data_IF_201238519879
#
_entry.id   IF_201238519879
#
_cell.length_a   1.000
_cell.length_b   1.000
_cell.length_c   1.000
_cell.angle_alpha   90.00
_cell.angle_beta   90.00
_cell.angle_gamma   90.00
#
_symmetry.space_group_name_H-M   'P 1'
#
loop_
_entity.id
_entity.type
_entity.pdbx_description
1 polymer ?
#
# COMPACT_ATOMS: atom_id res chain seq x y z
N UNK A 1 -8.68 18.65 6.93
CA UNK A 1 -9.19 18.09 7.94
C UNK A 1 -9.13 16.57 6.81
N UNK A 2 -8.65 15.66 6.24
CA UNK A 2 -8.64 14.48 6.05
C UNK A 2 -8.39 13.98 7.07
N UNK A 3 -9.74 13.47 7.81
CA UNK A 3 -9.80 12.15 8.47
C UNK A 3 -9.48 11.17 7.58
N UNK A 4 -8.02 10.81 8.00
CA UNK A 4 -7.43 9.08 7.67
C UNK A 4 -8.62 8.62 8.73
N UNK A 5 -9.69 8.46 8.27
CA UNK A 5 -10.58 7.93 9.53
C UNK A 5 -9.62 6.32 9.88
N UNK A 6 -9.50 5.93 10.97
CA UNK A 6 -9.23 4.52 11.74
C UNK A 6 -8.19 3.80 10.74
N UNK A 7 -8.09 3.56 9.65
CA UNK A 7 -7.76 2.95 9.08
C UNK A 7 -6.70 2.71 7.52
N UNK A 8 -5.83 3.67 8.16
CA UNK A 8 -4.56 3.38 6.66
C UNK A 8 -4.13 2.25 6.82
N UNK A 9 -4.22 0.82 5.92
CA UNK A 9 -3.70 0.00 6.04
C UNK A 9 -3.06 -0.13 5.19
N UNK A 10 -1.85 -0.48 5.25
CA UNK A 10 -0.80 -1.13 3.91
C UNK A 10 -0.42 -1.80 3.96
N UNK A 11 0.24 -2.76 3.04
CA UNK A 11 0.46 -4.41 2.59
C UNK A 11 2.19 -4.58 2.29
N UNK A 12 3.00 -5.37 3.00
CA UNK A 12 3.99 -6.08 2.23
C UNK A 12 4.09 -7.22 2.87
N UNK A 13 5.06 -8.30 1.86
CA UNK A 13 4.75 -9.57 1.96
C UNK A 13 5.09 -10.38 3.43
N UNK A 14 3.87 -11.25 4.08
CA UNK A 14 4.31 -11.80 5.11
C UNK A 14 5.63 -12.50 5.00
N UNK A 15 6.46 -12.57 6.08
CA UNK A 15 7.28 -13.07 5.91
C UNK A 15 7.40 -14.97 5.95
N UNK A 16 7.36 -15.42 4.61
CA UNK A 16 7.52 -16.92 5.16
C UNK A 16 7.86 -17.55 3.31
N UNK A 17 7.46 -17.20 2.54
CA UNK A 17 7.55 -17.21 1.33
C UNK A 17 8.86 -17.47 0.16
N UNK A 18 9.62 -17.57 1.26
CA UNK A 18 10.91 -17.91 0.68
C UNK A 18 10.92 -19.32 -0.50
N UNK A 19 10.35 -19.40 -1.81
CA UNK A 19 10.39 -20.77 -2.41
C UNK A 19 11.99 -21.43 -2.38
N UNK A 20 12.47 -22.70 -1.59
CA UNK A 20 13.79 -23.54 -1.50
C UNK A 20 13.47 -23.86 -3.00
N UNK A 21 14.82 -23.12 -4.03
CA UNK A 21 14.87 -23.73 -4.83
C UNK A 21 15.67 -25.29 -4.64
N UNK A 22 15.39 -26.42 -4.70
CA UNK A 22 15.66 -27.52 -4.43
C UNK A 22 15.86 -27.82 -5.79
N UNK A 23 17.82 -27.99 -6.43
CA UNK A 23 18.23 -28.63 -7.26
C UNK A 23 17.57 -30.04 -7.64
N UNK A 24 17.14 -30.65 -8.41
CA UNK A 24 16.48 -31.84 -8.47
C UNK A 24 17.01 -32.50 -9.46
N UNK A 25 17.38 -33.66 -9.88
CA UNK A 25 18.08 -34.48 -11.02
C UNK A 25 17.00 -35.59 -11.30
N UNK A 26 16.06 -35.39 -12.43
CA UNK A 26 15.68 -36.13 -13.38
C UNK A 26 14.83 -37.11 -12.90
N UNK A 27 13.41 -37.01 -13.85
CA UNK A 27 12.84 -38.38 -13.97
C UNK A 27 11.85 -38.27 -14.74
N UNK A 28 11.23 -38.83 -16.05
CA UNK A 28 9.69 -38.50 -16.51
C UNK A 28 8.82 -39.39 -16.07
N UNK A 29 7.64 -38.92 -15.49
CA UNK A 29 6.34 -39.33 -15.59
C UNK A 29 5.29 -38.38 -15.60
N UNK A 30 4.09 -39.61 -16.12
CA UNK A 30 3.10 -38.87 -16.99
C UNK A 30 1.76 -38.71 -16.28
N UNK A 31 0.68 -37.57 -16.21
CA UNK A 31 -0.55 -37.90 -16.16
C UNK A 31 -0.89 -37.01 -14.80
N UNK A 32 -1.29 -35.76 -14.46
CA UNK A 32 -3.22 -36.05 -13.78
C UNK A 32 -3.37 -34.55 -13.53
N UNK A 33 -4.31 -34.19 -13.80
CA UNK A 33 -5.14 -32.88 -13.91
C UNK A 33 -5.70 -32.26 -12.70
N UNK A 34 -4.03 -31.09 -12.09
CA UNK A 34 -4.15 -30.66 -11.12
C UNK A 34 -4.46 -29.42 -11.86
N UNK A 35 -6.27 -29.22 -11.35
CA UNK A 35 -7.44 -28.12 -11.25
C UNK A 35 -6.62 -27.09 -9.95
N UNK A 36 -6.22 -26.34 -10.88
CA UNK A 36 -5.73 -25.53 -10.02
C UNK A 36 -6.68 -24.63 -8.74
N UNK A 37 -6.30 -24.95 -7.59
CA UNK A 37 -6.97 -24.21 -6.93
C UNK A 37 -6.92 -22.59 -6.98
N UNK A 38 -8.39 -22.03 -7.21
CA UNK A 38 -8.44 -20.73 -7.23
C UNK A 38 -8.38 -20.21 -6.04
N UNK A 39 -6.78 -19.47 -5.31
CA UNK A 39 -6.59 -19.31 -4.26
C UNK A 39 -7.56 -17.89 -4.06
N UNK A 40 -8.78 -17.86 -3.55
CA UNK A 40 -9.27 -16.66 -3.13
C UNK A 40 -8.61 -15.88 -2.25
N UNK A 41 -7.56 -14.90 -2.41
CA UNK A 41 -6.40 -13.79 -1.89
C UNK A 41 -7.78 -12.79 -2.02
N UNK A 42 -8.11 -12.88 -0.56
CA UNK A 42 -8.40 -11.70 0.06
C UNK A 42 -8.21 -10.38 -0.29
N UNK A 43 -8.62 -9.40 -0.77
CA UNK A 43 -7.97 -8.02 -0.83
C UNK A 43 -7.76 -7.12 0.23
N UNK A 44 -6.29 -7.77 0.72
CA UNK A 44 -6.24 -6.97 2.30
C UNK A 44 -6.03 -5.27 1.66
N UNK A 45 -6.22 -4.51 1.13
CA UNK A 45 -6.40 -2.92 0.88
C UNK A 45 -7.40 -3.15 1.36
N UNK A 46 -7.80 -2.20 2.40
CA UNK A 46 -9.27 -1.76 3.01
C UNK A 46 -9.53 -0.38 2.10
N UNK A 47 -10.87 -1.22 1.42
CA UNK A 47 -11.40 -0.09 0.67
C UNK A 47 -12.65 0.39 0.99
N UNK A 48 -12.94 0.39 2.47
CA UNK A 48 -13.89 0.63 3.12
C UNK A 48 -13.96 2.72 3.04
N UNK A 49 -12.66 3.19 3.05
CA UNK A 49 -12.77 4.86 2.93
C UNK A 49 -13.33 5.00 1.50
N UNK A 50 -12.62 4.38 0.40
CA UNK A 50 -13.54 4.72 -0.79
C UNK A 50 -14.80 4.81 -0.80
N UNK A 51 -15.65 3.67 -0.50
CA UNK A 51 -16.94 3.61 -0.53
C UNK A 51 -17.50 4.60 0.25
N UNK A 52 -16.93 4.61 1.49
CA UNK A 52 -17.75 5.76 2.32
C UNK A 52 -17.71 7.06 1.70
N UNK A 53 -16.26 7.66 0.99
CA UNK A 53 -16.13 8.79 0.80
C UNK A 53 -16.99 8.66 -0.89
N UNK A 54 -16.84 7.70 -2.05
CA UNK A 54 -17.41 7.87 -3.10
C UNK A 54 -19.11 8.58 -2.78
N UNK A 55 -20.03 8.29 -2.00
CA UNK A 55 -21.15 8.27 -1.60
C UNK A 55 -21.55 9.70 -0.93
N UNK A 56 -20.21 10.33 -0.65
CA UNK A 56 -20.19 11.92 -0.45
C UNK A 56 -19.56 12.68 -1.18
N UNK A 57 -18.92 11.92 -2.38
CA UNK A 57 -18.08 12.82 -3.19
C UNK A 57 -19.59 13.86 -4.58
N UNK A 58 -18.81 15.35 -4.44
CA UNK A 58 -19.80 16.24 -5.30
C UNK A 58 -19.85 15.35 -6.70
N UNK A 59 -20.96 15.25 -7.05
CA UNK A 59 -21.62 14.53 -8.11
C UNK A 59 -21.18 15.39 -9.97
N UNK A 60 -20.55 16.11 -9.50
CA UNK A 60 -19.91 16.96 -10.59
C UNK A 60 -18.46 16.93 -11.11
N UNK A 61 -18.07 16.50 -9.72
CA UNK A 61 -16.02 16.89 -9.90
C UNK A 61 -15.66 14.98 -10.16
N UNK A 62 -14.53 14.92 -10.65
CA UNK A 62 -13.76 13.87 -11.06
C UNK A 62 -13.27 12.68 -9.16
N UNK A 63 -13.20 12.01 -9.40
CA UNK A 63 -13.21 11.38 -7.74
C UNK A 63 -11.41 11.21 -8.18
N UNK A 64 -10.39 11.24 -7.27
CA UNK A 64 -9.10 11.13 -7.51
C UNK A 64 -8.91 10.26 -6.27
N UNK A 65 -7.90 9.12 -6.71
CA UNK A 65 -7.36 8.76 -5.32
C UNK A 65 -6.06 8.80 -5.49
N UNK A 66 -5.23 9.26 -4.58
CA UNK A 66 -3.51 9.76 -4.42
C UNK A 66 -2.95 7.94 -3.93
N UNK A 67 -1.76 8.19 -4.71
CA UNK A 67 -1.16 6.76 -4.17
C UNK A 67 0.22 7.11 -4.05
N UNK A 68 1.27 7.04 -2.84
CA UNK A 68 2.54 7.39 -3.03
C UNK A 68 3.52 6.57 -3.08
N UNK A 69 4.21 5.81 -3.74
CA UNK A 69 4.88 4.14 -3.99
C UNK A 69 6.12 4.92 -3.23
N UNK A 70 6.93 3.98 -2.75
CA UNK A 70 8.47 4.16 -2.80
C UNK A 70 9.21 3.38 -1.90
N UNK A 71 10.43 3.23 -0.93
CA UNK A 71 10.86 2.75 -0.06
C UNK A 71 10.38 2.59 1.40
N UNK A 72 10.08 3.78 1.60
CA UNK A 72 9.37 4.24 3.03
C UNK A 72 10.73 3.68 3.68
N UNK A 73 11.94 3.54 3.58
CA UNK A 73 12.60 3.11 4.70
C UNK A 73 13.79 4.01 5.96
N UNK A 74 13.21 4.70 6.22
CA UNK A 74 11.81 4.91 6.68
C UNK A 74 10.81 5.59 6.50
N UNK A 75 9.60 5.98 6.38
CA UNK A 75 8.98 6.75 6.41
C UNK A 75 9.17 8.34 7.36
N UNK A 76 9.09 9.28 6.69
CA UNK A 76 9.61 10.55 7.21
C UNK A 76 8.52 11.87 7.13
N UNK A 77 8.19 12.89 7.83
CA UNK A 77 6.98 14.09 7.34
C UNK A 77 7.01 14.12 6.21
N UNK A 78 7.96 14.35 5.54
CA UNK A 78 7.65 15.15 3.91
C UNK A 78 6.66 14.32 3.20
N UNK A 79 6.79 13.07 3.37
CA UNK A 79 5.84 11.59 2.50
C UNK A 79 4.23 12.53 2.79
N UNK A 80 3.66 12.43 4.49
CA UNK A 80 2.53 12.69 4.51
C UNK A 80 2.60 13.46 4.18
N UNK A 81 3.68 15.38 4.14
CA UNK A 81 2.96 16.25 3.61
C UNK A 81 3.04 16.52 2.57
N UNK A 82 3.48 15.48 1.51
CA UNK A 82 3.39 15.75 0.11
C UNK A 82 1.87 15.22 -0.21
N UNK A 83 1.62 14.21 0.23
CA UNK A 83 -0.09 13.84 -0.05
C UNK A 83 -1.25 15.01 0.48
N UNK A 84 -0.72 15.52 2.08
CA UNK A 84 -1.89 16.68 2.15
C UNK A 84 -1.79 17.47 1.19
N UNK A 85 -0.37 17.94 0.36
CA UNK A 85 -0.87 18.81 -0.46
C UNK A 85 -0.99 18.86 -1.64
N UNK A 86 -0.60 17.58 -1.82
CA UNK A 86 -1.14 17.07 -3.25
C UNK A 86 -2.68 17.18 -3.10
N UNK A 87 -3.14 16.63 -2.19
CA UNK A 87 -4.69 16.93 -2.02
C UNK A 87 -5.17 18.15 -1.81
N UNK A 88 -4.87 18.93 -1.26
CA UNK A 88 -5.04 20.57 -1.00
C UNK A 88 -5.42 20.85 -2.83
N UNK A 89 -4.03 20.92 -3.06
CA UNK A 89 -3.90 21.10 -4.82
C UNK A 89 -4.97 21.00 -5.48
N UNK A 90 -5.26 19.97 -5.70
CA UNK A 90 -6.91 18.87 -6.66
C UNK A 90 -7.70 19.59 -5.92
N UNK A 91 -8.09 20.01 -4.67
CA UNK A 91 -9.40 19.47 -4.50
C UNK A 91 -9.64 21.35 -4.90
N UNK A 92 -8.35 22.45 -4.53
CA UNK A 92 -8.52 23.72 -4.24
C UNK A 92 -8.67 24.60 -5.51
N UNK A 93 -7.55 23.54 -6.26
CA UNK A 93 -7.49 24.25 -8.02
C UNK A 93 -7.78 24.22 -8.87
N UNK A 94 -8.14 22.61 -8.71
CA UNK A 94 -8.28 21.90 -10.21
C UNK A 94 -9.93 21.25 -9.69
N UNK A 95 -10.49 21.72 -8.49
CA UNK A 95 -11.75 21.35 -8.52
C UNK A 95 -12.20 19.95 -8.62
N UNK A 96 -11.51 18.93 -8.08
CA UNK A 96 -11.50 17.63 -7.99
C UNK A 96 -12.15 17.31 -6.41
N UNK A 97 -12.38 15.54 -6.60
CA UNK A 97 -13.05 15.25 -5.13
C UNK A 97 -11.88 14.17 -5.15
N UNK A 98 -10.67 14.65 -3.71
CA UNK A 98 -9.66 13.39 -3.44
C UNK A 98 -10.56 12.58 -2.41
N UNK A 99 -11.03 11.43 -2.58
CA UNK A 99 -11.53 10.76 -1.69
C UNK A 99 -11.09 9.79 -0.87
N UNK A 100 -9.72 9.24 -1.43
CA UNK A 100 -8.85 8.42 -0.62
C UNK A 100 -7.24 8.80 -0.65
N UNK A 101 -6.11 8.39 -0.03
CA UNK A 101 -5.04 8.16 -0.36
C UNK A 101 -4.28 7.10 0.34
N UNK A 102 -3.25 6.66 -0.31
CA UNK A 102 -2.33 5.76 -0.12
C UNK A 102 -0.87 5.70 0.02
N UNK A 103 -0.35 5.33 1.15
CA UNK A 103 1.20 4.93 0.83
C UNK A 103 1.34 3.65 0.39
N UNK A 104 2.36 3.30 -0.59
CA UNK A 104 2.49 1.73 -0.55
C UNK A 104 4.20 1.69 -0.82
N UNK A 105 4.60 1.06 0.01
CA UNK A 105 5.99 0.33 0.63
C UNK A 105 6.19 -0.43 -0.89
N UNK A 106 7.28 -0.57 -0.84
CA UNK A 106 7.57 -1.23 -2.10
C UNK A 106 8.18 -2.82 -1.60
N UNK A 107 8.33 -3.69 -2.32
CA UNK A 107 8.54 -5.28 -1.68
C UNK A 107 10.08 -5.10 -1.31
N UNK A 108 10.58 -5.75 -0.78
CA UNK A 108 12.05 -6.23 -0.05
C UNK A 108 12.84 -6.26 -1.04
N UNK A 109 12.70 -7.10 -2.11
CA UNK A 109 13.89 -7.64 -2.64
C UNK A 109 14.18 -6.41 -3.50
N UNK A 110 13.39 -5.10 -4.18
CA UNK A 110 13.83 -3.66 -4.38
C UNK A 110 14.25 -3.24 -3.65
N UNK A 111 14.00 -3.12 -2.32
CA UNK A 111 14.55 -2.13 -1.53
C UNK A 111 16.02 -2.70 -1.29
N UNK A 112 16.40 -3.81 -0.91
CA UNK A 112 17.62 -4.61 -0.43
C UNK A 112 18.73 -4.34 -1.58
N UNK A 113 18.04 -4.79 -3.23
CA UNK A 113 18.72 -4.10 -4.04
C UNK A 113 19.51 -2.92 -4.12
N UNK A 114 18.57 -1.98 -3.83
CA UNK A 114 18.92 -0.23 -3.74
C UNK A 114 20.16 0.04 -2.62
N UNK A 115 19.41 -0.61 -1.39
CA UNK A 115 19.81 -0.12 -0.09
C UNK A 115 21.05 -0.67 0.70
N UNK A 116 20.75 -1.96 0.49
CA UNK A 116 21.66 -2.83 0.83
C UNK A 116 21.71 -3.11 2.72
N UNK A 117 22.86 -3.57 3.14
CA UNK A 117 22.72 -3.37 4.59
C UNK A 117 21.95 -2.50 5.06
N UNK A 118 21.15 -1.68 4.80
CA UNK A 118 20.63 -0.14 5.22
C UNK A 118 18.83 -0.63 5.30
N UNK A 119 18.62 -1.47 4.39
CA UNK A 119 17.41 -2.48 4.35
C UNK A 119 16.48 -2.56 5.53
N UNK A 120 15.07 -2.14 5.68
CA UNK A 120 14.46 -2.30 6.42
C UNK A 120 13.63 -3.02 6.08
N UNK A 121 13.33 -3.99 6.64
CA UNK A 121 12.32 -5.37 5.94
C UNK A 121 10.73 -4.69 5.87
N UNK A 122 10.08 -4.83 4.82
CA UNK A 122 8.49 -4.55 5.14
C UNK A 122 7.86 -4.58 6.21
N UNK A 123 7.73 -5.28 6.68
CA UNK A 123 6.47 -5.26 7.80
C UNK A 123 6.74 -4.33 9.00
N UNK A 124 7.83 -3.96 8.93
CA UNK A 124 9.06 -2.88 9.80
C UNK A 124 8.24 -1.57 9.02
N UNK A 125 8.40 -1.50 8.16
CA UNK A 125 8.44 -0.68 7.06
C UNK A 125 6.50 0.00 6.93
N UNK A 126 6.06 -0.80 6.75
CA UNK A 126 4.58 -0.77 6.87
C UNK A 126 4.37 -0.24 8.61
N UNK A 127 4.25 -0.96 9.36
CA UNK A 127 4.27 -0.77 10.90
C UNK A 127 4.26 0.75 10.96
N UNK A 128 5.64 1.44 10.67
CA UNK A 128 6.09 2.76 10.76
C UNK A 128 5.18 3.77 9.59
N UNK A 129 4.89 3.51 8.46
CA UNK A 129 4.06 4.10 7.60
C UNK A 129 2.41 4.15 8.62
N UNK A 130 1.79 2.75 8.97
CA UNK A 130 0.85 2.99 10.13
C UNK A 130 0.78 4.31 10.98
N UNK A 131 1.78 3.89 11.81
CA UNK A 131 1.94 4.75 12.87
C UNK A 131 2.11 6.14 12.40
N UNK A 132 3.16 6.79 11.43
CA UNK A 132 3.04 7.88 11.04
C UNK A 132 1.25 8.45 10.83
N UNK A 133 0.74 7.83 9.91
CA UNK A 133 -0.39 8.16 9.31
C UNK A 133 -1.55 8.29 10.82
N UNK A 134 -1.61 7.48 11.94
CA UNK A 134 -2.21 7.87 12.84
C UNK A 134 -1.61 8.78 13.86
N UNK A 135 -0.89 9.12 13.76
CA UNK A 135 0.27 10.31 14.58
C UNK A 135 -0.37 11.61 13.86
N UNK A 136 -0.38 11.84 12.37
CA UNK A 136 -0.87 12.49 11.42
C UNK A 136 -2.48 12.90 11.72
N UNK A 137 -3.36 11.71 11.99
CA UNK A 137 -4.87 12.36 12.19
C UNK A 137 -5.32 12.53 13.49
N UNK A 138 -4.13 12.38 14.62
CA UNK A 138 -4.17 12.84 15.74
C UNK A 138 -3.97 14.23 16.51
N UNK A 139 -3.92 15.04 15.26
CA UNK A 139 -3.11 16.19 15.43
C UNK A 139 -4.32 17.81 14.96
N UNK A 140 -5.64 17.13 14.39
CA UNK A 140 -6.80 17.70 14.22
C UNK A 140 -7.38 17.93 15.49
#
# INVERSE_FOLDING_TARGET
MIRLGSNVLLHGDPPGQQKKISHDDGRRGSGDSDRGKEIHLESTTDLSIIYSNLNKSKSNKENIILISTGAMNPIHRCHISNMIKTKQYLENIHDYNVIAGYISPTHDEYVQEKLGNYFIPSHHRINMCQKAIQEENQQD
#
